data_IF_422159573984
#
_entry.id   IF_422159573984
#
_cell.length_a   1.000
_cell.length_b   1.000
_cell.length_c   1.000
_cell.angle_alpha   90.00
_cell.angle_beta   90.00
_cell.angle_gamma   90.00
#
_symmetry.space_group_name_H-M   'P 1'
#
loop_
_entity.id
_entity.type
_entity.pdbx_description
1 polymer ?
#
# COMPACT_ATOMS: atom_id res chain seq x y z
N UNK A 1 15.53 5.85 -3.54
CA UNK A 1 14.46 6.88 -2.50
C UNK A 1 14.14 6.07 -1.14
N UNK A 2 14.58 7.05 -0.59
CA UNK A 2 14.05 7.06 1.39
C UNK A 2 13.13 7.51 1.83
N UNK A 3 12.42 7.28 2.71
CA UNK A 3 12.06 8.61 2.65
C UNK A 3 12.34 9.12 4.57
N UNK A 4 12.17 10.29 3.58
CA UNK A 4 12.85 11.65 5.36
C UNK A 4 11.74 11.82 6.18
N UNK A 5 10.44 11.99 5.79
CA UNK A 5 9.61 12.65 6.72
C UNK A 5 8.17 12.43 6.09
N UNK A 6 6.96 12.16 7.29
CA UNK A 6 6.07 12.03 6.86
C UNK A 6 5.08 12.69 7.58
N UNK A 7 4.18 13.81 7.11
CA UNK A 7 2.83 14.31 7.87
C UNK A 7 1.42 13.97 7.16
N UNK A 8 0.68 14.19 8.24
CA UNK A 8 -0.96 13.64 8.15
C UNK A 8 -1.25 14.34 8.87
N UNK A 9 -2.73 14.41 8.32
CA UNK A 9 -3.78 15.47 8.46
C UNK A 9 -5.31 14.91 8.86
N UNK A 10 -5.84 14.55 9.81
CA UNK A 10 -7.35 14.74 9.45
C UNK A 10 -7.40 13.13 9.14
N UNK A 11 -6.65 12.31 9.18
CA UNK A 11 -6.47 10.53 8.58
C UNK A 11 -6.11 9.70 9.86
N UNK A 12 -7.89 8.99 9.57
CA UNK A 12 -8.26 7.95 10.29
C UNK A 12 -7.80 8.63 11.93
N UNK A 13 -7.31 7.96 12.81
CA UNK A 13 -6.95 8.69 14.05
C UNK A 13 -5.84 9.87 14.19
N UNK A 14 -5.50 9.85 13.09
CA UNK A 14 -4.41 11.21 13.24
C UNK A 14 -5.47 12.60 12.85
N UNK A 15 -5.30 13.02 13.69
CA UNK A 15 -5.77 14.95 13.91
C UNK A 15 -5.22 15.61 13.04
N UNK A 16 -4.26 16.25 14.49
CA UNK A 16 -3.21 17.36 13.82
C UNK A 16 -1.95 16.96 13.27
N UNK A 17 -1.26 17.34 12.27
CA UNK A 17 -0.27 17.42 11.58
C UNK A 17 1.01 17.70 12.82
N UNK A 18 0.46 18.59 13.58
CA UNK A 18 1.83 18.78 14.36
C UNK A 18 2.14 17.47 15.21
N UNK A 19 1.37 16.81 15.69
CA UNK A 19 1.21 15.33 16.15
C UNK A 19 1.68 14.55 15.36
N UNK A 20 1.21 14.69 14.28
CA UNK A 20 1.23 13.38 13.36
C UNK A 20 2.33 13.58 12.51
N UNK A 21 3.63 14.03 12.65
CA UNK A 21 4.68 14.48 11.60
C UNK A 21 6.06 13.71 12.07
N UNK A 22 5.75 12.40 11.42
CA UNK A 22 7.34 11.84 11.52
C UNK A 22 8.38 12.20 10.62
N UNK A 23 9.61 12.29 11.41
CA UNK A 23 10.85 12.38 11.40
C UNK A 23 11.55 11.31 11.21
N UNK A 24 11.86 10.58 9.72
CA UNK A 24 12.54 9.72 9.93
C UNK A 24 14.20 9.63 9.54
N UNK A 25 14.23 10.52 9.30
CA UNK A 25 15.66 10.79 9.11
C UNK A 25 16.75 10.29 10.51
N UNK A 26 17.80 10.43 9.96
CA UNK A 26 19.27 10.00 10.96
C UNK A 26 19.12 11.17 11.94
N UNK A 27 20.20 10.89 13.17
CA UNK A 27 20.82 12.01 13.65
C UNK A 27 21.71 13.41 13.01
N UNK A 28 21.90 12.59 11.97
CA UNK A 28 23.07 13.29 10.75
C UNK A 28 22.08 13.67 9.50
N UNK A 29 20.77 13.93 9.84
CA UNK A 29 20.02 14.26 8.93
C UNK A 29 19.22 14.06 7.63
N UNK A 30 19.97 12.35 7.62
CA UNK A 30 19.99 11.73 6.00
C UNK A 30 18.77 10.79 6.11
N UNK A 31 18.12 10.63 5.37
CA UNK A 31 17.07 9.86 4.94
C UNK A 31 17.86 7.94 6.15
N UNK A 32 16.93 7.73 7.02
CA UNK A 32 17.48 6.30 7.60
C UNK A 32 17.62 5.08 6.37
N UNK A 33 17.71 4.66 6.40
CA UNK A 33 18.06 3.28 5.84
C UNK A 33 17.12 2.00 6.23
N UNK A 34 16.62 2.20 7.25
CA UNK A 34 16.05 1.19 8.35
C UNK A 34 15.21 1.59 9.38
N UNK A 35 13.49 1.96 9.16
CA UNK A 35 12.62 2.35 10.42
C UNK A 35 12.04 0.79 10.85
N UNK A 36 11.20 1.41 12.18
CA UNK A 36 10.68 0.74 12.88
C UNK A 36 10.33 1.51 13.88
N UNK A 37 8.69 1.02 13.42
CA UNK A 37 7.62 1.77 14.46
C UNK A 37 7.08 0.65 15.30
N UNK A 38 7.12 0.91 16.59
CA UNK A 38 7.03 0.45 17.38
C UNK A 38 5.94 1.29 18.81
N UNK A 39 4.62 0.93 18.85
CA UNK A 39 3.94 1.36 19.44
C UNK A 39 2.75 0.27 20.31
N UNK A 40 1.91 0.21 21.27
CA UNK A 40 0.87 -0.30 21.66
C UNK A 40 0.03 -0.49 20.55
N UNK A 41 -1.28 -1.30 20.53
CA UNK A 41 -2.27 -1.64 19.94
C UNK A 41 -3.38 -0.41 20.01
N UNK A 42 -4.22 0.26 18.81
CA UNK A 42 -4.57 1.48 19.15
C UNK A 42 -3.88 2.36 18.73
N UNK A 43 -2.78 2.45 18.94
CA UNK A 43 -1.65 4.05 18.66
C UNK A 43 -1.36 4.19 17.02
N UNK A 44 -2.31 4.02 16.05
CA UNK A 44 -2.42 4.25 15.01
C UNK A 44 -1.03 3.49 13.82
N UNK A 45 -0.25 2.48 14.62
CA UNK A 45 0.49 2.17 13.54
C UNK A 45 -0.10 1.49 12.28
N UNK A 46 -1.41 0.93 12.03
CA UNK A 46 -2.08 0.32 10.91
C UNK A 46 -2.08 1.89 10.44
N UNK A 47 -2.51 3.15 10.66
CA UNK A 47 -3.11 4.62 9.77
C UNK A 47 -1.64 5.21 9.48
N UNK A 48 -0.93 4.44 10.11
CA UNK A 48 0.31 5.62 9.24
C UNK A 48 0.68 5.16 7.88
N UNK A 49 0.78 3.46 8.31
CA UNK A 49 0.93 2.33 7.02
C UNK A 49 0.01 2.64 5.86
N UNK A 50 -1.15 2.92 6.24
CA UNK A 50 -2.40 3.21 4.95
C UNK A 50 -2.14 4.23 4.58
N UNK A 51 -1.53 5.49 5.41
CA UNK A 51 -1.12 7.05 4.98
C UNK A 51 -0.62 7.09 4.07
N UNK A 52 0.97 6.49 4.17
CA UNK A 52 1.97 5.76 3.63
C UNK A 52 1.49 5.29 2.00
N UNK A 53 1.34 4.29 2.00
CA UNK A 53 0.69 3.32 1.17
C UNK A 53 -0.15 3.96 0.08
N UNK A 54 -1.19 5.45 0.77
CA UNK A 54 -2.01 5.51 0.13
C UNK A 54 -1.49 7.01 -0.75
N UNK A 55 -0.02 7.81 0.10
CA UNK A 55 0.22 8.65 -0.32
C UNK A 55 0.76 8.45 -1.69
N UNK A 56 1.64 6.90 -1.76
CA UNK A 56 2.38 6.73 -2.67
C UNK A 56 1.27 5.70 -3.58
N UNK A 57 0.80 4.75 -3.80
CA UNK A 57 -0.31 4.17 -4.44
C UNK A 57 -1.34 4.96 -5.16
N UNK A 58 -1.76 5.95 -4.30
CA UNK A 58 -3.21 6.48 -3.94
C UNK A 58 -4.78 5.60 -3.77
N UNK A 59 -4.11 4.09 -3.02
CA UNK A 59 -4.92 3.42 -3.15
C UNK A 59 -5.05 2.84 -1.48
N UNK A 60 -5.30 1.99 -0.97
CA UNK A 60 -5.16 0.96 0.60
C UNK A 60 -5.70 -0.25 0.01
N UNK A 61 -4.70 -0.92 0.15
CA UNK A 61 -4.97 -2.60 -0.46
C UNK A 61 -6.42 -3.49 0.44
N UNK A 62 -5.79 -3.24 1.47
CA UNK A 62 -6.71 -3.72 2.49
C UNK A 62 -8.23 -3.40 2.26
N UNK A 63 -8.59 -2.01 1.30
CA UNK A 63 -10.05 -1.91 1.85
C UNK A 63 -10.54 -2.31 0.52
N UNK A 64 -9.56 -2.80 -0.78
CA UNK A 64 -9.84 -3.41 -2.26
C UNK A 64 -10.59 -4.89 -1.99
N UNK A 65 -9.92 -5.66 -1.10
CA UNK A 65 -10.12 -7.06 -0.91
C UNK A 65 -11.98 -6.86 -0.20
N UNK A 66 -12.42 -6.08 0.63
CA UNK A 66 -13.32 -5.64 1.42
C UNK A 66 -14.95 -4.87 0.82
N UNK A 67 -14.05 -4.34 -0.88
CA UNK A 67 -15.11 -3.24 -1.10
C UNK A 67 -16.46 -3.36 -1.42
N UNK A 68 -16.77 -4.24 -1.35
CA UNK A 68 -18.35 -5.34 -1.27
C UNK A 68 -18.86 -4.89 -0.02
N UNK A 69 -18.06 -5.67 1.27
CA UNK A 69 -19.06 -5.40 2.64
C UNK A 69 -18.43 -4.03 2.49
N UNK A 70 -17.87 -2.93 1.90
CA UNK A 70 -17.57 -2.02 2.94
C UNK A 70 -18.50 -1.01 2.31
N UNK A 71 -18.83 -0.90 0.92
CA UNK A 71 -20.16 -0.22 0.35
C UNK A 71 -21.45 -0.83 1.32
N UNK A 72 -21.69 -2.30 1.46
CA UNK A 72 -22.77 -2.33 2.01
C UNK A 72 -22.90 -1.83 4.01
N UNK A 73 -21.93 -1.64 3.97
CA UNK A 73 -21.74 -1.10 5.64
C UNK A 73 -21.58 0.21 5.46
N UNK A 74 -21.33 1.24 4.48
CA UNK A 74 -21.65 2.73 4.43
C UNK A 74 -23.33 2.79 3.90
N UNK A 75 -23.66 1.72 3.24
CA UNK A 75 -25.07 2.05 2.56
C UNK A 75 -26.17 1.89 3.80
N UNK A 76 -25.96 0.67 4.67
CA UNK A 76 -26.87 0.45 6.29
C UNK A 76 -26.38 1.36 6.89
N UNK A 77 -25.38 2.21 7.53
CA UNK A 77 -24.85 2.65 8.39
C UNK A 77 -24.47 4.33 8.36
N UNK A 78 -24.89 4.70 7.28
CA UNK A 78 -24.58 6.19 6.31
C UNK A 78 -22.77 6.80 6.95
N UNK A 79 -22.01 5.53 6.46
CA UNK A 79 -20.89 5.94 7.32
C UNK A 79 -20.06 6.58 5.99
N UNK A 80 -19.79 8.08 5.62
CA UNK A 80 -19.54 8.62 4.63
C UNK A 80 -17.42 8.59 4.77
N UNK A 81 -16.92 8.17 5.62
CA UNK A 81 -15.61 8.71 5.82
C UNK A 81 -14.52 7.08 6.91
N UNK A 82 -13.82 6.74 5.75
CA UNK A 82 -13.28 5.44 5.86
C UNK A 82 -11.95 5.89 6.30
N UNK A 83 -11.70 6.78 5.32
CA UNK A 83 -10.16 7.42 5.46
C UNK A 83 -9.93 8.58 6.39
N UNK A 84 -10.83 9.45 6.40
CA UNK A 84 -10.66 10.41 6.88
C UNK A 84 -10.96 10.56 8.53
N UNK A 85 -10.32 11.40 9.00
CA UNK A 85 -10.63 11.62 10.71
C UNK A 85 -12.58 11.70 11.03
N UNK A 86 -12.73 10.81 11.61
CA UNK A 86 -14.50 10.85 12.27
C UNK A 86 -14.49 12.12 12.77
N UNK A 87 -14.03 12.93 13.82
CA UNK A 87 -13.87 13.52 14.93
C UNK A 87 -13.11 15.01 14.19
N UNK A 88 -12.25 15.28 13.26
CA UNK A 88 -11.87 16.23 12.87
C UNK A 88 -12.54 16.74 11.67
N UNK A 89 -12.51 18.33 11.78
CA UNK A 89 -13.11 19.45 10.63
C UNK A 89 -11.68 20.07 9.80
N UNK A 90 -10.45 19.29 9.97
CA UNK A 90 -9.55 19.59 9.35
C UNK A 90 -9.27 19.10 7.87
N UNK A 91 -8.56 19.98 6.83
CA UNK A 91 -8.65 19.54 5.69
C UNK A 91 -7.20 17.98 5.84
N UNK A 92 -7.87 16.53 5.79
CA UNK A 92 -7.53 15.31 4.79
C UNK A 92 -6.41 15.55 3.98
N UNK A 93 -4.89 15.37 4.68
CA UNK A 93 -3.75 15.28 3.41
C UNK A 93 -2.83 14.58 4.09
N UNK A 94 -1.90 13.94 3.15
CA UNK A 94 -0.99 13.18 3.71
C UNK A 94 -0.09 13.90 2.51
N UNK A 95 1.65 13.25 3.28
CA UNK A 95 2.74 14.47 2.96
C UNK A 95 4.04 13.63 2.90
N UNK A 96 4.44 13.22 2.19
CA UNK A 96 5.83 12.11 2.36
C UNK A 96 6.96 12.31 1.33
N UNK A 97 7.72 12.93 2.24
CA UNK A 97 9.43 13.87 1.52
C UNK A 97 10.18 12.58 1.61
N UNK A 98 11.29 12.54 0.93
CA UNK A 98 11.89 11.46 -0.03
C UNK A 98 13.66 12.29 0.39
N UNK A 99 14.47 11.45 0.22
CA UNK A 99 15.70 12.01 -0.13
C UNK A 99 16.38 12.69 -0.99
N UNK A 100 15.37 12.54 -2.39
CA UNK A 100 15.24 13.53 -3.71
C UNK A 100 15.08 14.44 -4.20
N UNK A 101 13.94 14.99 -2.81
CA UNK A 101 13.36 16.46 -2.59
C UNK A 101 13.92 16.97 -1.41
N UNK A 102 14.40 18.17 -1.42
CA UNK A 102 14.97 19.11 -0.12
C UNK A 102 14.00 19.68 1.09
N UNK A 103 13.00 20.30 -0.02
CA UNK A 103 11.59 21.28 1.31
C UNK A 103 10.36 21.04 0.61
N UNK A 104 10.20 20.01 -0.85
CA UNK A 104 8.93 20.02 -1.07
C UNK A 104 8.55 18.36 -0.60
N UNK A 105 7.26 17.54 -0.31
CA UNK A 105 6.77 16.70 -0.60
C UNK A 105 7.03 16.16 -1.96
N UNK A 106 7.86 14.85 -1.66
CA UNK A 106 7.54 13.73 -3.29
C UNK A 106 6.52 13.47 -3.55
N UNK A 107 5.07 12.82 -2.38
CA UNK A 107 4.20 12.86 -2.59
C UNK A 107 2.74 13.89 -1.60
N UNK A 108 2.09 14.57 -2.26
CA UNK A 108 0.88 15.01 -1.60
C UNK A 108 -0.22 14.89 -2.25
N UNK A 109 -1.28 13.90 -1.34
CA UNK A 109 -1.99 13.43 -1.23
C UNK A 109 -3.02 14.17 -0.33
N UNK A 110 -4.50 14.77 -0.96
CA UNK A 110 -5.19 15.33 -0.24
C UNK A 110 -6.15 14.97 -0.41
N UNK A 111 -7.63 14.47 0.11
CA UNK A 111 -8.92 13.88 0.05
C UNK A 111 -9.91 15.34 -0.39
N UNK A 112 -10.23 15.49 -1.13
CA UNK A 112 -11.72 15.48 -1.58
C UNK A 112 -12.80 14.49 -1.47
N UNK A 113 -13.97 15.06 -1.01
CA UNK A 113 -14.99 14.79 -1.07
C UNK A 113 -15.65 15.08 -2.39
N UNK A 114 -15.41 14.17 -3.59
CA UNK A 114 -16.22 14.34 -5.27
C UNK A 114 -17.60 14.21 -5.46
N UNK A 115 -18.66 15.46 -5.49
CA UNK A 115 -20.08 15.36 -5.76
C UNK A 115 -21.03 14.47 -4.70
N UNK A 116 -21.48 13.36 -5.21
CA UNK A 116 -22.34 12.48 -5.09
C UNK A 116 -22.04 11.35 -3.94
N UNK A 117 -20.64 11.39 -3.46
CA UNK A 117 -19.77 10.08 -3.31
C UNK A 117 -20.46 10.08 -1.75
N UNK A 118 -21.48 9.15 -1.76
CA UNK A 118 -21.54 8.53 -0.03
C UNK A 118 -20.56 7.88 0.80
N UNK A 119 -19.02 7.85 -0.07
CA UNK A 119 -17.74 7.94 0.70
C UNK A 119 -16.65 8.40 0.93
N UNK A 120 -15.15 8.70 1.40
CA UNK A 120 -14.35 9.66 0.60
C UNK A 120 -13.38 8.24 0.00
N UNK A 121 -13.80 6.58 -0.06
CA UNK A 121 -12.79 6.10 -0.69
C UNK A 121 -12.89 6.03 -2.14
N UNK A 122 -12.08 6.49 -2.64
CA UNK A 122 -12.34 6.42 -4.26
C UNK A 122 -11.89 5.22 -4.99
N UNK A 123 -12.46 4.27 -4.96
CA UNK A 123 -12.54 2.63 -5.86
C UNK A 123 -12.09 2.48 -7.00
N UNK A 124 -10.84 3.27 -7.60
CA UNK A 124 -10.88 2.77 -9.20
C UNK A 124 -9.83 2.19 -9.30
N UNK A 125 -9.87 0.83 -9.82
CA UNK A 125 -9.32 -0.71 -9.90
C UNK A 125 -8.12 -0.39 -11.28
N UNK A 126 -8.93 0.84 -12.22
CA UNK A 126 -7.37 1.60 -13.22
C UNK A 126 -6.71 1.58 -12.37
N UNK A 127 -6.03 2.51 -11.75
CA UNK A 127 -5.19 3.43 -10.84
C UNK A 127 -4.04 2.01 -10.14
N UNK A 128 -5.07 2.02 -9.67
CA UNK A 128 -4.06 0.75 -8.73
C UNK A 128 -3.44 -0.37 -9.80
N UNK A 129 -3.35 -0.90 -10.85
CA UNK A 129 -3.04 -1.58 -12.26
C UNK A 129 -1.77 -1.19 -12.58
N UNK A 130 -1.71 0.43 -12.39
CA UNK A 130 -0.64 1.66 -13.05
C UNK A 130 0.59 1.51 -12.20
N UNK A 131 0.26 1.36 -10.51
CA UNK A 131 1.62 1.81 -10.05
C UNK A 131 2.64 0.77 -9.51
N UNK A 132 4.14 1.17 -10.03
CA UNK A 132 4.59 0.29 -9.88
C UNK A 132 4.96 0.16 -8.17
N UNK A 133 4.68 0.95 -7.32
CA UNK A 133 5.10 0.59 -5.82
C UNK A 133 4.30 -0.37 -5.36
N UNK A 134 2.94 -0.96 -5.87
CA UNK A 134 2.07 -2.01 -4.74
C UNK A 134 3.26 -3.06 -5.06
N UNK A 135 4.12 -3.57 -6.00
CA UNK A 135 5.05 -4.76 -4.78
C UNK A 135 6.30 -4.51 -4.29
N UNK A 136 6.42 -3.14 -3.67
CA UNK A 136 7.55 -2.68 -2.90
C UNK A 136 6.73 -2.31 -1.65
N UNK A 137 5.36 -1.91 -1.56
CA UNK A 137 4.26 -2.00 -0.32
C UNK A 137 3.75 -3.11 0.28
N UNK A 138 4.75 -3.89 1.27
CA UNK A 138 3.75 -5.52 1.43
C UNK A 138 2.87 -5.04 2.80
N UNK A 139 1.25 -5.39 2.44
CA UNK A 139 0.34 -5.51 3.31
C UNK A 139 0.36 -7.02 4.21
N UNK A 140 -0.29 -6.55 5.61
CA UNK A 140 -0.41 -7.34 6.17
C UNK A 140 -1.57 -8.59 5.72
N UNK A 141 -2.88 -8.04 4.74
CA UNK A 141 -3.66 -8.59 3.85
C UNK A 141 -2.92 -9.20 2.88
N UNK A 142 -2.01 -9.18 2.14
CA UNK A 142 -1.45 -9.31 1.12
C UNK A 142 -0.08 -10.81 1.61
N UNK A 143 0.52 -10.72 2.82
CA UNK A 143 1.27 -11.57 3.63
C UNK A 143 0.21 -12.84 3.64
N UNK A 144 -1.06 -12.33 4.47
CA UNK A 144 -2.16 -13.59 5.10
C UNK A 144 -2.51 -13.99 3.56
N UNK A 145 -2.69 -13.28 2.59
CA UNK A 145 -3.19 -14.01 1.35
C UNK A 145 -2.43 -15.24 1.18
N UNK A 146 -1.22 -14.56 1.26
CA UNK A 146 0.21 -15.14 0.16
C UNK A 146 0.20 -16.81 1.46
N UNK A 147 0.07 -16.36 2.85
CA UNK A 147 -0.06 -17.61 3.33
C UNK A 147 -0.77 -18.68 3.56
N UNK A 148 -2.18 -18.19 3.58
CA UNK A 148 -3.28 -18.70 3.36
C UNK A 148 -3.40 -19.66 2.32
N UNK A 149 -2.60 -19.13 1.01
CA UNK A 149 -2.91 -19.55 -0.68
C UNK A 149 -2.86 -21.38 -0.36
N UNK A 150 -3.46 -22.15 -0.53
CA UNK A 150 -3.89 -23.86 -0.67
C UNK A 150 -2.96 -23.83 -2.05
N UNK A 151 -3.09 -23.27 -2.69
CA UNK A 151 -2.27 -24.04 -4.10
C UNK A 151 -1.27 -23.53 -4.09
N UNK A 152 -0.16 -24.27 -4.81
CA UNK A 152 1.02 -24.23 -4.41
C UNK A 152 1.57 -23.67 -5.70
N UNK A 153 0.96 -23.49 -7.14
CA UNK A 153 1.49 -22.50 -8.12
C UNK A 153 0.87 -21.10 -8.08
N UNK A 154 -0.14 -20.94 -7.53
CA UNK A 154 -0.83 -19.85 -7.19
C UNK A 154 0.06 -18.97 -6.35
N UNK A 155 0.83 -20.03 -5.02
CA UNK A 155 1.69 -19.26 -3.74
C UNK A 155 2.69 -18.29 -4.80
N UNK A 156 3.55 -19.67 -5.90
CA UNK A 156 4.88 -19.62 -6.32
C UNK A 156 4.43 -18.12 -7.41
N UNK A 157 3.44 -18.01 -8.06
CA UNK A 157 3.22 -17.18 -8.75
C UNK A 157 3.16 -15.74 -8.51
N UNK A 158 2.18 -15.37 -6.94
CA UNK A 158 2.46 -14.43 -6.15
C UNK A 158 3.71 -13.59 -5.68
N UNK A 159 4.56 -14.86 -5.44
CA UNK A 159 6.04 -14.66 -4.98
C UNK A 159 6.38 -13.91 -6.17
N UNK A 160 6.38 -14.63 -7.07
CA UNK A 160 7.61 -14.93 -8.58
C UNK A 160 7.01 -13.41 -9.24
N UNK A 161 5.75 -12.39 -8.52
CA UNK A 161 5.58 -11.53 -9.49
C UNK A 161 6.11 -10.34 -9.13
N UNK A 162 7.28 -10.37 -8.06
CA UNK A 162 8.22 -9.01 -8.04
C UNK A 162 8.84 -9.00 -9.24
N UNK A 163 8.86 -7.71 -9.73
CA UNK A 163 10.08 -7.52 -10.95
C UNK A 163 11.13 -7.77 -10.76
N UNK A 164 12.03 -8.19 -9.23
CA UNK A 164 13.81 -8.34 -9.12
C UNK A 164 13.52 -9.78 -9.52
N UNK A 165 12.23 -10.35 -9.36
CA UNK A 165 12.18 -11.73 -9.66
C UNK A 165 12.24 -12.36 -10.87
N UNK A 166 11.78 -11.75 -11.49
CA UNK A 166 11.03 -11.78 -12.75
C UNK A 166 12.62 -12.22 -14.01
N UNK A 167 13.77 -12.35 -13.99
CA UNK A 167 14.81 -13.03 -14.44
C UNK A 167 14.62 -14.48 -13.64
N UNK A 168 14.65 -14.55 -12.42
CA UNK A 168 14.83 -16.21 -12.11
C UNK A 168 13.57 -16.52 -12.73
N UNK A 169 11.93 -15.74 -12.54
CA UNK A 169 11.21 -16.84 -13.23
C UNK A 169 11.29 -17.47 -14.63
N UNK A 170 11.62 -16.19 -15.25
CA UNK A 170 11.93 -16.25 -17.38
C UNK A 170 12.93 -17.79 -16.66
N UNK A 171 14.26 -17.71 -16.33
CA UNK A 171 14.89 -18.48 -16.41
C UNK A 171 14.59 -19.79 -16.06
N UNK A 172 13.45 -20.12 -15.19
CA UNK A 172 12.88 -21.34 -14.83
C UNK A 172 11.97 -21.88 -15.89
N UNK A 173 10.94 -20.99 -16.01
CA UNK A 173 10.09 -21.64 -17.44
C UNK A 173 10.84 -22.10 -18.27
N UNK A 174 11.95 -20.98 -19.13
CA UNK A 174 13.00 -21.76 -20.12
C UNK A 174 13.04 -23.38 -19.49
N UNK A 175 13.49 -23.74 -18.45
CA UNK A 175 13.91 -25.23 -18.20
C UNK A 175 12.80 -26.15 -18.57
N UNK A 176 11.62 -25.16 -17.59
CA UNK A 176 10.83 -26.17 -17.92
C UNK A 176 9.93 -26.80 -19.44
N UNK A 177 10.42 -25.80 -20.18
CA UNK A 177 9.81 -25.75 -21.51
C UNK A 177 11.07 -26.93 -22.23
N UNK A 178 12.20 -26.50 -21.96
CA UNK A 178 13.37 -27.82 -22.50
C UNK A 178 13.35 -29.06 -21.89
N UNK A 179 12.73 -29.37 -20.60
CA UNK A 179 12.45 -30.53 -20.03
C UNK A 179 11.47 -31.49 -20.58
N UNK A 180 10.22 -30.49 -20.94
CA UNK A 180 9.09 -31.10 -21.72
C UNK A 180 9.22 -31.32 -22.88
N UNK A 181 10.75 -30.79 -23.80
CA UNK A 181 10.83 -31.01 -25.12
C UNK A 181 11.22 -32.24 -25.19
N UNK A 182 12.08 -32.51 -24.19
CA UNK A 182 13.54 -33.57 -23.97
C UNK A 182 12.43 -35.09 -23.65
N UNK A 183 11.15 -34.71 -22.48
CA UNK A 183 10.32 -35.86 -22.43
C UNK A 183 9.61 -36.36 -23.93
N UNK A 184 9.08 -35.28 -24.57
CA UNK A 184 8.43 -35.90 -25.56
C UNK A 184 9.25 -36.14 -26.94
N UNK A 185 10.55 -36.00 -26.79
CA UNK A 185 11.67 -36.69 -27.68
C UNK A 185 11.96 -38.32 -27.45
N UNK A 186 11.85 -38.52 -26.00
CA UNK A 186 12.22 -39.33 -25.55
C UNK A 186 10.90 -40.88 -25.50
N UNK A 187 9.63 -40.30 -25.91
CA UNK A 187 8.38 -41.37 -25.93
C UNK A 187 7.81 -41.27 -27.36
N UNK A 188 8.66 -40.91 -28.14
CA UNK A 188 8.31 -41.01 -29.70
C UNK A 188 9.62 -41.83 -30.09
#
# INVERSE_FOLDING_TARGET
MKVKKVEISAFRIYDDPQDATFDLTTKTGNAAGFISLYAPNGFGKTSFYDAVEYAVTESIDRFYMRVDELEKMANAQSIDKFIRNTNSDRTTYVKVYTDGNNDEPTYNRQFYKHGNQKHDLVLDTKRRKEHSFQKVILSQEWISAFLTESDGEARYRKFMSNPELSSVDNYYNNLRHLLKALWKKKSG
#
